data_IF_644811863284
#
_entry.id   IF_644811863284
#
_cell.length_a   1.000
_cell.length_b   1.000
_cell.length_c   1.000
_cell.angle_alpha   90.00
_cell.angle_beta   90.00
_cell.angle_gamma   90.00
#
_symmetry.space_group_name_H-M   'P 1'
#
loop_
_entity.id
_entity.type
_entity.pdbx_description
1 polymer ?
#
# COMPACT_ATOMS: atom_id res chain seq x y z
N UNK A 1 -0.03 -17.58 7.38
CA UNK A 1 0.79 -16.43 7.27
C UNK A 1 0.90 -15.59 8.39
N UNK A 2 2.05 -15.78 9.04
CA UNK A 2 2.42 -15.54 10.43
C UNK A 2 2.16 -14.36 10.49
N UNK A 3 2.10 -13.83 11.86
CA UNK A 3 1.77 -12.17 12.09
C UNK A 3 2.18 -11.09 11.65
N UNK A 4 3.78 -11.60 11.22
CA UNK A 4 4.75 -10.77 10.68
C UNK A 4 4.22 -10.03 8.98
N UNK A 5 3.91 -11.09 8.13
CA UNK A 5 3.67 -11.24 7.15
C UNK A 5 2.20 -10.70 6.92
N UNK A 6 0.87 -11.05 7.40
CA UNK A 6 -0.05 -10.12 7.69
C UNK A 6 0.29 -8.72 7.83
N UNK A 7 0.69 -8.38 8.90
CA UNK A 7 1.07 -6.72 8.48
C UNK A 7 1.98 -5.91 7.64
N UNK A 8 2.82 -6.99 7.28
CA UNK A 8 3.75 -6.56 6.14
C UNK A 8 3.06 -6.38 4.62
N UNK A 9 1.31 -7.27 4.48
CA UNK A 9 0.64 -7.48 3.70
C UNK A 9 0.00 -5.95 3.60
N UNK A 10 -0.18 -5.63 4.73
CA UNK A 10 -1.18 -4.31 4.47
C UNK A 10 -0.34 -2.71 4.60
N UNK A 11 0.91 -3.01 4.42
CA UNK A 11 2.27 -2.02 5.23
C UNK A 11 2.39 -2.05 2.86
N UNK A 12 2.79 -3.00 2.62
CA UNK A 12 2.99 -3.09 0.67
C UNK A 12 1.62 -2.62 -0.04
N UNK A 13 0.41 -3.03 0.40
CA UNK A 13 -0.51 -2.62 -0.31
C UNK A 13 -1.19 -1.56 0.02
N UNK A 14 -0.74 -1.07 0.60
CA UNK A 14 -1.06 0.84 1.43
C UNK A 14 0.01 1.42 0.34
N UNK A 15 1.58 1.22 0.61
CA UNK A 15 2.38 1.70 -0.62
C UNK A 15 1.84 1.59 -1.43
N UNK A 16 1.52 0.65 -1.93
CA UNK A 16 1.31 0.21 -3.72
C UNK A 16 -0.13 1.06 -3.87
N UNK A 17 -1.29 0.95 -3.04
CA UNK A 17 -2.24 2.34 -3.45
C UNK A 17 -1.77 3.25 -3.24
N UNK A 18 -1.26 4.04 -2.70
CA UNK A 18 -0.25 5.19 -2.84
C UNK A 18 0.39 5.79 -3.84
N UNK A 19 1.20 5.00 -4.28
CA UNK A 19 2.32 4.97 -5.75
C UNK A 19 0.82 4.75 -7.11
N UNK A 20 -0.41 4.19 -6.74
CA UNK A 20 -1.15 3.87 -7.81
C UNK A 20 -1.96 5.56 -7.93
N UNK A 21 -2.31 6.23 -7.12
CA UNK A 21 -2.64 7.53 -6.60
C UNK A 21 -1.66 8.56 -7.56
N UNK A 22 -0.61 8.17 -7.64
CA UNK A 22 0.74 8.96 -8.12
C UNK A 22 1.16 8.39 -9.90
N UNK A 23 0.07 6.85 -10.21
CA UNK A 23 0.48 6.76 -11.81
C UNK A 23 1.53 6.13 -11.19
N UNK A 24 2.11 5.17 -9.97
CA UNK A 24 3.22 4.66 -10.22
C UNK A 24 4.65 5.14 -9.79
N UNK A 25 4.84 6.88 -9.69
CA UNK A 25 6.16 7.45 -9.83
C UNK A 25 6.36 7.70 -8.40
N UNK A 26 7.09 7.46 -7.90
CA UNK A 26 7.86 7.67 -6.13
C UNK A 26 7.77 8.74 -5.76
N UNK A 27 9.13 9.40 -6.86
CA UNK A 27 9.03 10.92 -7.26
C UNK A 27 8.10 12.07 -6.86
N UNK A 28 6.81 11.80 -7.49
CA UNK A 28 5.75 12.25 -7.38
C UNK A 28 5.38 12.35 -5.78
N UNK A 29 4.99 11.02 -5.18
CA UNK A 29 4.32 11.05 -3.99
C UNK A 29 4.91 11.35 -3.14
N UNK A 30 6.64 11.34 -3.15
CA UNK A 30 7.27 12.25 -2.58
C UNK A 30 7.79 13.72 -2.62
N UNK A 31 6.67 14.33 -3.64
CA UNK A 31 6.62 15.82 -3.14
C UNK A 31 5.14 15.79 -2.84
N UNK A 32 4.25 14.87 -2.40
CA UNK A 32 2.75 15.07 -2.35
C UNK A 32 2.85 14.59 -0.68
N UNK A 33 3.10 15.70 0.49
CA UNK A 33 2.91 15.41 1.81
C UNK A 33 1.57 15.21 2.16
N UNK A 34 0.29 14.91 1.60
CA UNK A 34 -0.89 14.28 1.44
C UNK A 34 -1.11 13.50 1.68
N UNK A 35 -0.43 12.91 0.09
CA UNK A 35 -0.36 11.34 0.26
C UNK A 35 0.54 10.71 0.64
N UNK A 36 1.81 11.25 1.41
CA UNK A 36 2.41 10.29 2.10
C UNK A 36 1.77 10.04 3.62
N UNK A 37 1.40 10.98 3.97
CA UNK A 37 0.61 11.27 5.31
C UNK A 37 -0.48 10.01 5.10
N UNK A 38 -1.72 9.98 4.33
CA UNK A 38 -2.40 9.34 4.06
C UNK A 38 -1.71 7.92 4.24
N UNK A 39 -0.87 7.63 3.37
CA UNK A 39 -0.59 6.29 3.47
C UNK A 39 -0.34 5.63 4.83
N UNK A 40 0.86 6.39 5.84
CA UNK A 40 1.15 6.19 6.86
C UNK A 40 -0.45 5.92 7.81
N UNK A 41 -0.99 6.72 7.99
CA UNK A 41 -2.54 6.81 8.48
C UNK A 41 -3.13 5.40 8.00
N UNK A 42 -2.97 5.18 6.59
CA UNK A 42 -4.19 3.92 6.42
C UNK A 42 -3.55 3.47 6.96
N UNK A 43 -1.69 2.55 7.25
CA UNK A 43 -0.79 1.49 7.84
C UNK A 43 -1.69 1.52 8.90
N UNK A 44 -1.50 2.57 10.24
CA UNK A 44 -2.15 2.83 11.38
C UNK A 44 -3.26 2.09 11.55
N UNK A 45 -4.27 2.52 10.84
CA UNK A 45 -5.54 2.38 10.64
C UNK A 45 -5.76 0.43 10.49
N UNK A 46 -5.11 0.22 9.78
CA UNK A 46 -4.71 -1.42 9.10
C UNK A 46 -4.32 -2.01 10.08
N UNK A 47 -3.25 -1.58 10.99
CA UNK A 47 -2.76 -2.45 12.23
C UNK A 47 -3.29 -2.73 13.37
N UNK A 48 -4.22 -1.27 13.82
CA UNK A 48 -4.97 -1.26 14.97
C UNK A 48 -6.37 -1.87 14.54
N UNK A 49 -6.84 -2.11 13.30
CA UNK A 49 -7.47 -3.03 13.40
C UNK A 49 -6.99 -4.99 13.35
N UNK A 50 -5.89 -5.41 13.21
CA UNK A 50 -5.24 -6.11 12.97
C UNK A 50 -4.65 -6.60 15.08
N UNK A 51 -4.63 -5.30 15.76
CA UNK A 51 -4.37 -5.49 17.19
C UNK A 51 -5.87 -6.44 17.63
N UNK A 52 -7.10 -5.44 16.94
CA UNK A 52 -8.70 -5.92 17.82
C UNK A 52 -8.71 -7.67 17.32
N UNK A 53 -8.39 -7.53 16.86
CA UNK A 53 -7.62 -9.72 16.59
C UNK A 53 -6.91 -9.96 16.65
N UNK A 54 -6.14 -9.96 17.61
CA UNK A 54 -4.70 -10.25 18.35
C UNK A 54 -3.86 -11.07 17.40
N UNK A 55 -3.69 -10.16 15.86
CA UNK A 55 -2.82 -10.54 15.14
C UNK A 55 -1.92 -10.00 15.66
N UNK A 56 -0.59 -10.51 16.10
CA UNK A 56 0.84 -10.35 16.48
C UNK A 56 1.60 -9.30 15.67
N UNK A 57 2.28 -9.00 16.68
CA UNK A 57 3.11 -7.23 15.95
C UNK A 57 3.74 -7.37 15.05
N UNK A 58 4.87 -6.13 13.86
CA UNK A 58 5.16 -6.21 12.95
C UNK A 58 7.00 -6.52 13.14
N UNK A 59 7.78 -6.36 12.75
CA UNK A 59 8.80 -6.54 13.04
C UNK A 59 9.20 -4.91 13.73
N UNK A 60 9.82 -4.54 14.80
CA UNK A 60 9.98 -3.49 15.27
C UNK A 60 11.01 -2.43 14.64
N UNK A 61 11.80 -2.91 13.76
CA UNK A 61 12.23 -1.55 12.66
C UNK A 61 10.58 -1.25 12.02
N UNK A 62 9.60 -1.63 11.66
CA UNK A 62 8.84 -1.16 10.78
C UNK A 62 7.51 -0.33 11.65
N UNK A 63 7.39 -0.84 12.73
CA UNK A 63 6.40 -0.51 13.76
C UNK A 63 7.47 1.23 14.02
N UNK A 64 8.46 1.11 14.37
CA UNK A 64 9.54 2.32 14.87
C UNK A 64 9.13 2.87 13.95
N UNK A 65 9.10 2.94 12.68
CA UNK A 65 9.07 4.28 11.56
C UNK A 65 7.59 4.63 11.28
N UNK A 66 6.73 3.86 11.03
CA UNK A 66 5.58 3.69 10.73
C UNK A 66 4.38 3.99 12.13
N UNK A 67 4.53 4.05 13.14
CA UNK A 67 3.60 3.72 14.40
C UNK A 67 4.51 4.51 15.43
N UNK A 68 5.51 4.35 15.74
CA UNK A 68 6.44 5.06 17.08
C UNK A 68 6.67 6.39 17.19
N UNK A 69 7.65 6.31 15.93
CA UNK A 69 7.39 8.25 15.56
C UNK A 69 6.59 8.84 15.37
N UNK A 70 6.66 10.45 15.84
CA UNK A 70 5.50 11.31 15.86
C UNK A 70 5.23 11.73 14.11
N UNK A 71 3.55 11.51 13.66
CA UNK A 71 3.63 11.56 12.12
C UNK A 71 4.45 12.29 10.84
N UNK A 72 4.87 13.46 11.68
CA UNK A 72 5.90 14.71 11.06
C UNK A 72 6.96 13.51 10.50
N UNK A 73 7.48 13.25 11.65
CA UNK A 73 9.11 12.81 11.31
C UNK A 73 8.83 11.70 10.40
N UNK A 74 7.53 10.98 10.31
CA UNK A 74 7.50 9.64 9.68
C UNK A 74 7.27 10.03 8.10
N UNK A 75 6.45 11.23 7.91
CA UNK A 75 6.24 11.85 7.09
C UNK A 75 7.66 12.32 6.47
N UNK A 76 8.53 13.05 7.18
CA UNK A 76 9.43 13.36 6.53
C UNK A 76 10.49 12.61 6.34
N UNK A 77 10.69 11.17 6.92
CA UNK A 77 11.43 10.04 6.83
C UNK A 77 11.12 9.48 4.71
N UNK A 78 9.40 9.02 5.02
CA UNK A 78 9.12 8.78 3.89
C UNK A 78 9.15 9.61 2.62
N UNK A 79 9.05 10.69 2.77
CA UNK A 79 9.44 11.56 1.45
C UNK A 79 10.78 11.46 1.25
N UNK A 80 11.77 11.45 2.19
CA UNK A 80 13.53 11.35 1.70
C UNK A 80 13.55 9.85 1.14
N UNK A 81 12.91 8.92 1.46
CA UNK A 81 12.90 8.04 1.06
C UNK A 81 12.28 7.43 -0.12
N UNK A 82 11.73 7.72 -0.69
CA UNK A 82 10.71 7.52 -1.88
C UNK A 82 11.42 8.67 -2.64
N UNK A 83 12.07 9.97 -2.71
CA UNK A 83 12.63 10.78 -3.17
C UNK A 83 14.02 10.31 -3.42
N UNK A 84 14.54 9.08 -3.11
CA UNK A 84 15.54 8.87 -3.04
C UNK A 84 15.76 7.73 -4.72
N UNK A 85 17.05 6.99 -4.95
CA UNK A 85 16.95 5.78 -5.87
C UNK A 85 16.28 4.73 -5.36
N UNK A 86 16.20 4.46 -4.05
CA UNK A 86 15.70 3.14 -3.41
C UNK A 86 14.15 3.29 -3.25
N UNK A 87 13.56 4.56 -3.71
CA UNK A 87 12.07 4.20 -3.59
C UNK A 87 11.32 3.82 -5.00
N UNK A 88 12.26 3.85 -5.95
CA UNK A 88 12.19 3.26 -7.28
C UNK A 88 12.66 1.74 -7.60
N UNK A 89 13.47 1.39 -6.66
CA UNK A 89 13.77 0.29 -6.60
C UNK A 89 13.04 -0.91 -5.67
N UNK A 90 12.96 0.14 -4.62
CA UNK A 90 12.16 -1.06 -3.13
C UNK A 90 10.80 -0.92 -4.12
N UNK A 91 9.91 -0.17 -4.34
CA UNK A 91 8.96 -0.36 -4.58
C UNK A 91 8.13 0.12 -5.50
N UNK A 92 8.32 1.34 -6.25
CA UNK A 92 7.96 1.43 -7.31
C UNK A 92 7.98 0.61 -9.00
N UNK A 93 9.13 0.22 -8.66
CA UNK A 93 9.36 -1.06 -10.20
C UNK A 93 8.42 -1.94 -9.59
N UNK A 94 8.54 -2.63 -8.86
CA UNK A 94 7.81 -4.03 -8.62
C UNK A 94 6.02 -3.88 -8.73
N UNK A 95 5.45 -2.21 -7.81
CA UNK A 95 4.09 -1.95 -7.70
C UNK A 95 3.65 -1.45 -8.71
N UNK A 96 4.35 -1.24 -10.04
CA UNK A 96 3.96 -0.96 -11.49
C UNK A 96 3.71 -2.55 -12.22
N UNK A 97 4.19 -3.43 -11.79
CA UNK A 97 3.89 -5.06 -12.31
C UNK A 97 3.19 -5.28 -11.41
N UNK A 98 2.99 -5.54 -10.45
CA UNK A 98 2.32 -6.27 -9.49
C UNK A 98 0.95 -6.03 -9.01
N UNK A 99 0.05 -5.56 -10.17
CA UNK A 99 -1.30 -4.96 -9.61
C UNK A 99 -2.04 -6.16 -9.57
N UNK A 100 -1.84 -6.62 -10.43
CA UNK A 100 -2.98 -8.12 -10.02
C UNK A 100 -2.68 -9.13 -8.46
N UNK A 101 -1.26 -8.94 -8.58
CA UNK A 101 -0.65 -9.40 -7.18
C UNK A 101 -1.33 -8.95 -5.81
N UNK A 102 -1.08 -7.24 -5.72
CA UNK A 102 -1.61 -6.16 -5.00
C UNK A 102 -3.33 -6.59 -5.24
N UNK A 103 -3.80 -6.57 -6.02
CA UNK A 103 -5.32 -6.71 -5.88
C UNK A 103 -5.82 -8.30 -5.44
N UNK A 104 -4.91 -9.21 -5.55
CA UNK A 104 -5.19 -10.50 -4.67
C UNK A 104 -4.92 -10.42 -3.30
N UNK A 105 -3.56 -10.11 -2.81
CA UNK A 105 -3.11 -9.41 -1.58
C UNK A 105 -4.25 -8.48 -0.66
N UNK A 106 -4.88 -7.53 -1.37
CA UNK A 106 -5.96 -6.84 -0.68
C UNK A 106 -7.05 -7.51 0.21
N UNK A 107 -7.47 -8.59 -0.95
CA UNK A 107 -8.61 -9.45 -0.06
C UNK A 107 -7.90 -10.59 0.35
N UNK A 108 -6.68 -11.14 0.70
CA UNK A 108 -6.35 -11.86 1.53
C UNK A 108 -6.72 -10.67 3.02
N UNK A 109 -5.83 -9.22 2.73
CA UNK A 109 -5.84 -8.15 4.13
C UNK A 109 -7.47 -8.44 4.65
N UNK A 110 -8.15 -8.10 3.73
CA UNK A 110 -9.65 -7.70 4.07
C UNK A 110 -10.49 -9.16 4.73
N UNK A 111 -9.97 -10.41 4.22
CA UNK A 111 -10.28 -11.41 5.20
C UNK A 111 -9.67 -11.28 6.93
N UNK A 112 -8.53 -10.89 6.66
CA UNK A 112 -8.13 -10.74 8.10
C UNK A 112 -8.92 -9.59 8.64
N UNK A 113 -8.92 -8.50 8.51
CA UNK A 113 -10.02 -7.43 8.77
C UNK A 113 -11.25 -7.83 8.98
N UNK A 114 -11.89 -8.83 8.82
CA UNK A 114 -13.67 -8.77 8.92
C UNK A 114 -14.49 -7.36 8.66
N UNK A 115 -15.18 -7.63 9.51
CA UNK A 115 -16.19 -6.01 9.06
C UNK A 115 -15.65 -5.26 9.82
N UNK A 116 -14.37 -4.87 10.13
CA UNK A 116 -13.69 -3.73 10.82
C UNK A 116 -13.73 -2.49 10.06
N UNK A 117 -13.90 -1.28 10.27
CA UNK A 117 -14.35 0.02 9.25
C UNK A 117 -13.19 0.77 9.11
N UNK A 118 -12.19 0.42 7.81
CA UNK A 118 -10.66 0.51 7.38
C UNK A 118 -11.13 1.62 6.47
N UNK A 119 -11.43 3.12 6.89
CA UNK A 119 -11.35 3.99 5.38
C UNK A 119 -10.74 3.94 4.71
N UNK A 120 -9.66 4.32 5.99
CA UNK A 120 -8.52 5.37 4.83
C UNK A 120 -7.28 4.24 4.35
N UNK A 121 -7.18 3.00 4.90
CA UNK A 121 -7.02 1.92 4.14
C UNK A 121 -7.79 1.57 2.43
N UNK A 122 -9.30 1.24 2.64
CA UNK A 122 -10.21 0.59 1.77
C UNK A 122 -10.07 2.43 0.94
N UNK A 123 -9.60 3.36 0.78
CA UNK A 123 -9.37 4.35 0.30
C UNK A 123 -8.26 4.06 -1.20
N UNK A 124 -7.18 3.66 -0.36
CA UNK A 124 -5.97 3.16 -1.16
C UNK A 124 -6.26 1.61 -2.11
N UNK A 125 -7.02 0.98 -0.87
CA UNK A 125 -7.32 -0.57 -1.91
C UNK A 125 -8.26 -0.24 -3.22
N UNK A 126 -8.79 0.78 -3.23
CA UNK A 126 -9.79 1.42 -4.63
C UNK A 126 -8.81 1.45 -5.39
N UNK A 127 -7.30 2.32 -5.15
CA UNK A 127 -6.77 2.89 -6.47
C UNK A 127 -6.08 1.04 -7.20
N UNK A 128 -5.86 0.38 -6.18
CA UNK A 128 -5.36 -0.98 -6.66
C UNK A 128 -6.22 -1.76 -7.63
N UNK A 129 -7.01 -1.80 -7.01
CA UNK A 129 -8.08 -2.52 -8.01
C UNK A 129 -8.54 -1.61 -9.68
N UNK A 130 -8.81 -0.83 -9.41
CA UNK A 130 -8.39 0.57 -10.77
C UNK A 130 -7.25 0.06 -11.86
N UNK A 131 -6.21 -0.08 -11.00
CA UNK A 131 -4.94 -0.22 -11.30
C UNK A 131 -5.12 -2.18 -12.41
N UNK A 132 -5.47 -2.89 -11.17
CA UNK A 132 -5.55 -3.97 -11.72
C UNK A 132 -6.64 -4.72 -12.76
N UNK A 133 -7.81 -3.75 -12.82
CA UNK A 133 -8.44 -3.74 -13.69
C UNK A 133 -8.01 -3.51 -15.48
N UNK A 134 -7.50 -2.66 -15.43
CA UNK A 134 -6.47 -1.85 -16.26
C UNK A 134 -5.30 -3.18 -16.76
N UNK A 135 -4.93 -3.82 -16.08
CA UNK A 135 -4.11 -4.45 -16.34
C UNK A 135 -4.43 -6.23 -16.56
N UNK A 136 -5.67 -6.29 -16.47
CA UNK A 136 -6.31 -7.58 -16.84
C UNK A 136 -7.39 -7.64 -18.52
N UNK A 137 -7.12 -6.35 -18.78
CA UNK A 137 -7.89 -5.91 -20.15
C UNK A 137 -6.84 -6.04 -21.19
N UNK A 138 -5.52 -6.42 -21.17
CA UNK A 138 -4.98 -6.26 -22.40
C UNK A 138 -5.17 -6.90 -24.09
N UNK A 139 -6.16 -7.90 -23.93
CA UNK A 139 -6.36 -9.17 -24.37
C UNK A 139 -7.91 -8.70 -25.13
N UNK A 140 -8.37 -7.60 -24.83
CA UNK A 140 -9.88 -7.72 -25.32
C UNK A 140 -9.77 -6.89 -26.70
N UNK A 141 -8.91 -6.18 -26.83
CA UNK A 141 -9.00 -5.11 -27.88
C UNK A 141 -7.92 -5.83 -29.23
N UNK A 142 -7.85 -6.76 -29.33
CA UNK A 142 -6.60 -7.36 -30.45
C UNK A 142 -7.59 -8.21 -31.51
N UNK A 143 -9.02 -8.22 -31.61
CA UNK A 143 -9.61 -8.98 -32.40
C UNK A 143 -9.77 -8.47 -33.42
N UNK A 144 -9.18 -8.55 -34.85
CA UNK A 144 -10.34 -8.01 -35.66
C UNK A 144 -11.23 -8.65 -35.94
N UNK A 145 -12.21 -7.49 -36.44
CA UNK A 145 -13.42 -8.07 -37.26
C UNK A 145 -13.26 -8.93 -38.09
N UNK A 146 -13.99 -9.83 -38.13
CA UNK A 146 -14.30 -11.01 -39.48
C UNK A 146 -14.78 -10.10 -40.24
#
# INVERSE_FOLDING_TARGET
>A
MDSWLRRHAVFVTALSGALYEVAGDPLRLSSDSAGVRAFILAIREGWEAMDRHAIGSAPLSLCAILERVPLPVAVAYWKRLLASPRGEYYFARHARRAATEMSALVGDVLVLLCDDAVPRLRRLYASIDRVAATARQPDRQARPRP
#
